data_IF_044739502914
#
_entry.id   IF_044739502914
#
_cell.length_a   1.000
_cell.length_b   1.000
_cell.length_c   1.000
_cell.angle_alpha   90.00
_cell.angle_beta   90.00
_cell.angle_gamma   90.00
#
_symmetry.space_group_name_H-M   'P 1'
#
loop_
_entity.id
_entity.type
_entity.pdbx_description
1 polymer ?
#
# COMPACT_ATOMS: atom_id res chain seq x y z
N UNK A 1 -16.82 11.74 -3.50
CA UNK A 1 -15.29 11.59 -2.31
C UNK A 1 -14.28 11.06 -2.14
N UNK A 2 -13.43 11.05 -3.14
CA UNK A 2 -12.14 10.52 -3.92
C UNK A 2 -11.16 10.92 -1.93
N UNK A 3 -10.33 9.76 -1.42
CA UNK A 3 -9.60 9.59 -0.48
C UNK A 3 -8.47 9.66 -1.48
N UNK A 4 -7.73 11.12 -1.51
CA UNK A 4 -6.44 10.71 -2.35
C UNK A 4 -5.68 10.19 -2.04
N UNK A 5 -5.02 9.36 -2.94
CA UNK A 5 -3.81 8.09 -3.14
C UNK A 5 -2.66 9.11 -2.86
N UNK A 6 -2.08 8.35 -1.73
CA UNK A 6 -0.34 9.24 -1.43
C UNK A 6 0.36 8.56 -1.37
N UNK A 7 1.67 8.76 -2.34
CA UNK A 7 2.68 7.38 -2.34
C UNK A 7 3.95 8.70 -1.61
N UNK A 8 4.19 8.19 -0.47
CA UNK A 8 5.64 8.57 -0.09
C UNK A 8 7.10 7.93 0.19
N UNK A 9 7.95 8.01 -0.19
CA UNK A 9 9.42 7.47 0.29
C UNK A 9 9.53 7.21 1.59
N UNK A 10 10.10 6.65 2.24
CA UNK A 10 10.03 7.02 3.59
C UNK A 10 11.82 6.00 3.72
N UNK A 11 12.96 6.39 3.27
CA UNK A 11 13.97 6.05 3.22
C UNK A 11 13.82 4.19 3.26
N UNK A 12 15.35 4.08 3.05
CA UNK A 12 15.61 2.17 3.91
C UNK A 12 14.96 1.15 2.63
N UNK A 13 14.82 1.51 1.27
CA UNK A 13 14.10 0.85 0.37
C UNK A 13 12.46 0.84 0.38
N UNK A 14 11.74 1.46 1.23
CA UNK A 14 10.31 1.40 1.75
C UNK A 14 9.43 2.55 0.96
N UNK A 15 8.44 2.13 0.67
CA UNK A 15 7.53 3.30 -0.17
C UNK A 15 6.20 3.07 0.80
N UNK A 16 5.73 3.61 1.41
CA UNK A 16 4.02 4.10 2.04
C UNK A 16 3.46 4.63 1.21
N UNK A 17 2.06 3.64 1.12
CA UNK A 17 1.04 4.05 0.49
C UNK A 17 -0.28 4.34 0.95
N UNK A 18 -0.78 5.76 1.34
CA UNK A 18 -1.49 6.22 2.07
C UNK A 18 -2.67 5.87 0.80
N UNK A 19 -3.99 5.34 1.74
CA UNK A 19 -5.27 5.33 0.78
C UNK A 19 -6.83 6.22 1.20
N UNK A 20 -6.75 6.50 2.06
CA UNK A 20 -7.56 7.04 2.58
C UNK A 20 -7.32 7.96 3.94
N UNK A 21 -7.50 9.19 4.22
CA UNK A 21 -7.39 10.04 5.55
C UNK A 21 -8.87 9.29 6.21
N UNK A 22 -9.70 8.74 5.91
CA UNK A 22 -10.72 8.19 7.59
C UNK A 22 -10.72 6.90 7.28
N UNK A 23 -10.70 6.51 7.90
CA UNK A 23 -11.40 4.79 8.42
C UNK A 23 -12.64 4.56 7.78
N UNK A 24 -12.72 3.53 7.05
CA UNK A 24 -14.25 2.87 6.77
C UNK A 24 -14.07 1.56 5.35
N UNK A 25 -15.13 0.69 5.60
CA UNK A 25 -15.21 -0.60 5.17
C UNK A 25 -14.69 -0.66 3.78
N UNK A 26 -14.95 0.49 2.85
CA UNK A 26 -14.78 0.38 1.76
C UNK A 26 -13.41 0.70 1.55
N UNK A 27 -12.72 1.51 2.52
CA UNK A 27 -11.28 1.60 2.74
C UNK A 27 -10.23 0.47 2.74
N UNK A 28 -10.35 0.03 3.82
CA UNK A 28 -10.52 -1.61 3.96
C UNK A 28 -10.22 -2.38 2.98
N UNK A 29 -11.53 -2.43 2.21
CA UNK A 29 -11.48 -3.40 1.00
C UNK A 29 -10.74 -2.62 -0.50
N UNK A 30 -10.25 -1.37 -0.14
CA UNK A 30 -9.57 -0.86 -1.28
C UNK A 30 -7.64 -1.29 -0.86
N UNK A 31 -7.49 -1.39 0.22
CA UNK A 31 -6.23 -1.55 0.45
C UNK A 31 -6.27 -2.69 0.20
N UNK A 32 -7.16 -3.77 0.90
CA UNK A 32 -6.76 -5.69 0.58
C UNK A 32 -6.80 -5.51 -0.98
N UNK A 33 -7.46 -4.99 -1.77
CA UNK A 33 -7.35 -5.01 -3.25
C UNK A 33 -5.83 -4.78 -3.98
N UNK A 34 -5.69 -3.74 -3.19
CA UNK A 34 -4.42 -3.37 -3.33
C UNK A 34 -2.75 -3.81 -3.30
N UNK A 35 -3.09 -4.27 -1.98
CA UNK A 35 -2.25 -5.72 -1.63
C UNK A 35 -2.14 -6.80 -2.04
N UNK A 36 -3.12 -7.51 -3.00
CA UNK A 36 -3.31 -8.79 -3.55
C UNK A 36 -3.31 -8.15 -5.25
N UNK A 37 -2.97 -6.83 -5.61
CA UNK A 37 -2.79 -6.18 -6.38
C UNK A 37 -1.30 -6.16 -7.23
N UNK A 38 -0.17 -5.84 -5.65
CA UNK A 38 0.94 -5.49 -5.38
C UNK A 38 1.58 -7.42 -5.30
N UNK A 39 0.98 -8.04 -5.13
CA UNK A 39 2.03 -9.38 -4.32
C UNK A 39 1.87 -10.24 -6.18
N UNK A 40 0.67 -9.74 -6.90
CA UNK A 40 0.48 -10.80 -7.93
C UNK A 40 1.24 -10.18 -8.98
N UNK A 41 1.08 -8.63 -9.15
CA UNK A 41 1.62 -7.85 -10.41
C UNK A 41 3.44 -7.75 -10.26
N UNK A 42 3.75 -7.08 -8.61
CA UNK A 42 5.26 -7.10 -8.70
C UNK A 42 5.76 -8.45 -7.39
N UNK A 43 5.14 -9.46 -8.10
CA UNK A 43 5.99 -10.44 -7.13
C UNK A 43 7.25 -10.73 -8.02
N UNK A 44 8.14 -10.73 -7.09
CA UNK A 44 9.79 -10.72 -7.38
C UNK A 44 10.47 -9.38 -7.72
N UNK A 45 9.77 -8.23 -7.23
CA UNK A 45 10.07 -6.95 -7.46
C UNK A 45 10.11 -5.97 -6.10
N UNK A 46 9.48 -7.11 -4.97
CA UNK A 46 8.64 -6.85 -3.53
C UNK A 46 9.33 -7.54 -3.03
N UNK A 47 10.01 -7.26 -1.61
CA UNK A 47 10.26 -8.35 -0.66
C UNK A 47 9.19 -8.62 0.19
N UNK A 48 8.78 -7.80 0.99
CA UNK A 48 7.66 -7.67 1.88
C UNK A 48 6.42 -6.88 1.17
N UNK A 49 5.01 -6.89 1.61
CA UNK A 49 4.40 -5.87 1.93
C UNK A 49 3.32 -5.78 2.92
N UNK A 50 3.80 -4.76 3.52
CA UNK A 50 3.05 -4.84 4.96
C UNK A 50 1.65 -3.67 4.97
N UNK A 51 0.64 -4.50 4.97
CA UNK A 51 -0.96 -4.25 4.65
C UNK A 51 -1.10 -3.42 6.55
N UNK A 52 -1.31 -2.22 6.56
CA UNK A 52 -2.11 -1.42 7.51
C UNK A 52 -3.52 -1.19 7.03
N UNK A 53 -4.27 -0.54 7.60
CA UNK A 53 -6.14 -0.48 7.86
C UNK A 53 -6.43 0.59 6.74
N UNK A 54 -5.62 1.55 6.49
CA UNK A 54 -6.16 2.65 5.62
C UNK A 54 -5.23 2.91 4.59
N UNK A 55 -3.27 2.00 4.72
CA UNK A 55 -2.27 2.53 4.32
C UNK A 55 -1.56 0.73 3.68
N UNK A 56 -0.67 0.79 3.21
CA UNK A 56 0.54 -0.22 2.83
C UNK A 56 1.81 0.27 2.80
N UNK A 57 2.63 -0.18 3.47
CA UNK A 57 3.87 -0.37 3.49
C UNK A 57 4.75 -1.33 2.29
N UNK A 58 5.41 -0.92 1.00
CA UNK A 58 6.09 -1.78 0.35
C UNK A 58 7.60 -1.81 0.83
N UNK A 59 8.08 -3.06 1.03
CA UNK A 59 9.66 -3.17 1.12
C UNK A 59 10.12 -3.62 -0.46
N UNK A 60 11.28 -3.14 -0.48
CA UNK A 60 12.05 -3.77 -2.15
C UNK A 60 13.47 -3.46 -1.86
N UNK A 61 14.42 -4.79 -2.46
CA UNK A 61 15.65 -4.72 -2.93
C UNK A 61 16.19 -3.49 -4.20
N UNK A 62 16.64 -2.37 -3.77
CA UNK A 62 17.23 -1.39 -4.95
C UNK A 62 17.95 -2.31 -6.00
#
# INVERSE_FOLDING_TARGET
MGGDLRVVGSGGYVVHVDLCEDFSMECVGRAHRLYYAILRELSGLVDEVALGITSLAVYYDP
#
